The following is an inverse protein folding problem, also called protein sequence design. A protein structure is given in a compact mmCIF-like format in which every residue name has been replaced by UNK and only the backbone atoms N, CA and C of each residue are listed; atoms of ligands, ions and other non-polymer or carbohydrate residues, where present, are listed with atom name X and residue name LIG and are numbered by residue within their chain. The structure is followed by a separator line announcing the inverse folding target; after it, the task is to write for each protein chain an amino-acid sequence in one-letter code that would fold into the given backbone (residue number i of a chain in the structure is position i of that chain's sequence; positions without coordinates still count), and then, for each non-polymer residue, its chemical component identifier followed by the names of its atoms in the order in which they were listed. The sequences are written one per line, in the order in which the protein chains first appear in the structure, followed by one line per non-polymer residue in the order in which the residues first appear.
data_IF_612848412881
#
_entry.id   IF_612848412881
#
_cell.length_a   1.000
_cell.length_b   1.000
_cell.length_c   1.000
_cell.angle_alpha   90.00
_cell.angle_beta   90.00
_cell.angle_gamma   90.00
#
_symmetry.space_group_name_H-M   'P 1'
#
loop_
_entity.id
_entity.type
_entity.pdbx_description
1 polymer ?
#
# COMPACT_ATOMS: atom_id res chain seq x y z
N UNK A 1 24.94 -6.33 28.62
CA UNK A 1 23.92 -6.16 29.41
C UNK A 1 22.90 -6.41 28.67
N UNK A 2 22.09 -6.90 28.69
CA UNK A 2 20.58 -6.97 28.18
C UNK A 2 19.94 -6.01 29.19
N UNK A 3 19.52 -5.09 28.82
CA UNK A 3 18.40 -4.78 29.62
C UNK A 3 17.08 -5.28 29.39
N UNK A 4 16.45 -5.57 31.05
CA UNK A 4 15.01 -6.46 30.55
C UNK A 4 14.53 -5.51 30.39
N UNK A 5 13.75 -5.53 28.84
CA UNK A 5 12.42 -4.91 28.58
C UNK A 5 11.34 -5.52 29.30
N UNK A 6 10.91 -3.89 29.50
CA UNK A 6 9.58 -3.80 30.18
C UNK A 6 8.59 -4.25 29.37
N UNK A 7 8.04 -5.17 29.15
CA UNK A 7 6.63 -5.12 28.16
C UNK A 7 5.77 -4.92 28.67
N UNK A 8 5.86 -3.82 29.91
CA UNK A 8 4.35 -3.46 29.95
C UNK A 8 4.42 -1.74 29.41
N UNK A 9 5.93 -1.03 29.00
CA UNK A 9 6.07 -0.04 28.67
C UNK A 9 5.83 0.18 27.27
N UNK A 10 6.48 -0.79 26.45
CA UNK A 10 6.36 -0.94 25.48
C UNK A 10 5.21 -1.30 24.90
N UNK A 11 4.50 -2.05 25.52
CA UNK A 11 2.81 -2.39 25.37
C UNK A 11 1.73 -0.91 24.85
N UNK A 12 2.37 -0.25 26.28
CA UNK A 12 1.62 0.85 26.53
C UNK A 12 1.89 1.71 25.57
N UNK A 13 3.66 2.31 24.95
CA UNK A 13 4.00 2.95 24.29
C UNK A 13 3.49 2.63 22.53
N UNK A 14 3.32 1.44 22.30
CA UNK A 14 2.44 0.58 20.86
C UNK A 14 1.38 1.10 21.01
N UNK A 15 0.28 0.84 22.17
CA UNK A 15 -1.20 1.34 21.89
C UNK A 15 -0.87 2.89 21.87
N UNK A 16 -0.04 3.73 22.21
CA UNK A 16 -0.29 4.93 21.84
C UNK A 16 -0.06 5.24 20.65
N UNK A 17 1.08 4.63 20.07
CA UNK A 17 1.39 4.85 18.41
C UNK A 17 0.03 4.17 17.77
N UNK A 18 -0.71 3.20 17.76
CA UNK A 18 -1.58 2.85 17.33
C UNK A 18 -2.55 3.83 17.25
N UNK A 19 -3.17 4.27 18.29
CA UNK A 19 -4.25 5.44 18.28
C UNK A 19 -3.80 6.53 17.48
N UNK A 20 -2.38 7.17 17.45
CA UNK A 20 -2.22 8.41 16.83
C UNK A 20 -2.14 8.22 15.40
N UNK A 21 -1.68 6.71 14.71
CA UNK A 21 -1.78 6.50 13.74
C UNK A 21 -2.93 6.23 13.13
N UNK A 22 -4.09 5.73 14.14
CA UNK A 22 -5.66 5.69 13.45
C UNK A 22 -6.54 7.23 13.24
N UNK A 23 -5.93 7.98 14.33
CA UNK A 23 -6.51 9.27 13.60
C UNK A 23 -5.35 10.02 13.12
N UNK A 24 -4.39 10.06 12.26
CA UNK A 24 -3.95 10.35 11.34
C UNK A 24 -4.75 9.37 10.24
N UNK A 25 -5.13 8.51 10.15
CA UNK A 25 -5.48 7.46 9.28
C UNK A 25 -6.92 8.46 8.52
N UNK A 26 -8.04 8.62 9.80
CA UNK A 26 -8.97 8.78 9.46
C UNK A 26 -8.95 10.67 8.81
N UNK A 27 -8.15 11.34 9.59
CA UNK A 27 -7.84 12.47 9.31
C UNK A 27 -7.59 12.77 7.61
N UNK A 28 -6.71 11.78 6.87
CA UNK A 28 -6.43 11.43 5.31
C UNK A 28 -6.89 10.81 4.88
N UNK A 29 -8.02 10.13 5.17
CA UNK A 29 -9.20 9.55 5.03
C UNK A 29 -10.51 11.07 4.27
N UNK A 30 -10.59 12.03 5.70
CA UNK A 30 -11.46 13.21 5.23
C UNK A 30 -10.89 13.71 4.31
N UNK A 31 -9.24 14.22 4.23
CA UNK A 31 -9.02 15.51 3.27
C UNK A 31 -8.79 14.12 1.77
N UNK A 32 -8.66 12.92 1.48
CA UNK A 32 -8.70 12.06 0.44
C UNK A 32 -10.33 12.12 -0.69
N UNK A 33 -11.41 12.29 0.49
CA UNK A 33 -12.93 12.41 0.42
C UNK A 33 -12.74 13.72 -0.43
N UNK A 34 -12.17 14.75 0.47
CA UNK A 34 -12.51 16.37 -0.26
C UNK A 34 -12.05 16.10 -1.79
N UNK A 35 -10.49 15.83 -1.59
CA UNK A 35 -9.67 16.20 -3.07
C UNK A 35 -10.65 15.26 -4.06
N UNK A 36 -11.29 13.94 -3.97
CA UNK A 36 -11.94 13.09 -4.70
C UNK A 36 -13.06 14.31 -5.38
N UNK A 37 -13.49 14.43 -4.06
CA UNK A 37 -14.86 14.85 -4.91
C UNK A 37 -14.35 16.12 -5.47
N UNK A 38 -13.11 17.24 -5.33
CA UNK A 38 -12.92 17.99 -6.21
C UNK A 38 -12.28 17.82 -7.81
N UNK A 39 -11.60 16.77 -7.49
CA UNK A 39 -11.13 15.68 -9.06
C UNK A 39 -12.57 15.29 -9.32
N UNK A 40 -13.37 15.08 -9.32
CA UNK A 40 -14.62 14.55 -9.70
C UNK A 40 -14.73 15.87 -10.62
N UNK A 41 -15.24 17.10 -9.49
CA UNK A 41 -15.96 18.69 -10.23
C UNK A 41 -14.98 19.18 -11.31
N UNK A 42 -13.42 19.04 -11.00
CA UNK A 42 -12.78 19.18 -11.86
C UNK A 42 -12.68 18.56 -13.03
N UNK A 43 -12.82 17.32 -13.71
CA UNK A 43 -13.17 16.44 -14.35
C UNK A 43 -14.82 17.17 -15.65
N UNK A 44 -15.68 16.80 -14.50
CA UNK A 44 -16.61 17.74 -14.70
C UNK A 44 -16.74 19.24 -15.38
N UNK A 45 -16.12 19.96 -15.20
CA UNK A 45 -16.01 21.36 -15.77
C UNK A 45 -14.87 21.07 -16.90
N UNK A 46 -13.89 20.25 -17.19
CA UNK A 46 -12.86 20.05 -17.99
C UNK A 46 -13.66 18.98 -19.49
N UNK A 47 -14.58 18.66 -19.51
CA UNK A 47 -15.85 17.82 -20.28
C UNK A 47 -16.43 19.04 -20.75
N UNK A 48 -16.94 19.70 -19.80
CA UNK A 48 -17.90 21.15 -20.19
C UNK A 48 -17.22 21.96 -21.21
N UNK A 49 -16.02 22.47 -20.72
CA UNK A 49 -15.17 23.18 -21.67
C UNK A 49 -14.65 22.90 -22.78
N UNK A 50 -14.50 21.26 -23.24
CA UNK A 50 -14.48 20.45 -24.18
C UNK A 50 -15.50 20.74 -25.11
N UNK A 51 -16.21 20.29 -24.22
CA UNK A 51 -17.38 20.15 -25.41
C UNK A 51 -18.33 21.75 -26.07
N UNK A 52 -17.91 22.92 -25.45
CA UNK A 52 -18.56 24.14 -25.74
C UNK A 52 -17.09 24.91 -26.51
N UNK A 53 -16.38 23.88 -26.68
CA UNK A 53 -15.18 24.81 -27.71
C UNK A 53 -14.75 25.68 -27.19
N UNK A 54 -14.03 25.87 -25.79
CA UNK A 54 -14.09 27.35 -25.61
C UNK A 54 -12.12 27.58 -26.10
N UNK A 55 -11.98 28.93 -25.76
CA UNK A 55 -10.69 29.55 -25.54
C UNK A 55 -9.44 28.53 -25.21
N UNK A 56 -8.20 28.76 -25.89
CA UNK A 56 -7.27 27.46 -25.40
C UNK A 56 -6.61 27.85 -24.17
N UNK A 57 -6.51 29.07 -23.79
CA UNK A 57 -6.15 29.24 -22.52
C UNK A 57 -7.06 28.83 -21.12
N UNK A 58 -8.34 29.10 -21.55
CA UNK A 58 -9.01 28.40 -20.44
C UNK A 58 -9.19 26.87 -20.57
N UNK A 59 -8.99 26.11 -22.03
CA UNK A 59 -8.84 24.57 -21.26
C UNK A 59 -7.13 24.34 -21.08
N UNK A 60 -6.48 25.15 -21.17
CA UNK A 60 -4.90 24.48 -20.55
C UNK A 60 -5.30 25.02 -19.00
N UNK A 61 -5.45 26.02 -18.90
CA UNK A 61 -5.95 26.08 -17.37
C UNK A 61 -6.94 25.20 -16.37
N UNK A 62 -7.81 24.30 -16.91
CA UNK A 62 -8.84 23.53 -16.39
C UNK A 62 -7.80 21.99 -16.57
N UNK A 63 -7.06 22.11 -17.46
CA UNK A 63 -6.33 20.77 -17.55
C UNK A 63 -4.58 20.77 -16.43
N UNK A 64 -4.50 21.92 -16.28
CA UNK A 64 -3.46 22.27 -15.22
C UNK A 64 -3.92 22.45 -13.76
N UNK A 65 -5.13 22.60 -13.75
CA UNK A 65 -5.74 22.58 -12.21
C UNK A 65 -6.44 20.96 -12.02
N UNK A 66 -6.77 20.23 -13.38
CA UNK A 66 -6.95 18.51 -13.25
C UNK A 66 -5.72 18.13 -12.60
N UNK A 67 -4.42 18.22 -13.44
CA UNK A 67 -3.39 17.72 -12.88
C UNK A 67 -3.02 18.06 -11.91
N UNK A 68 -2.98 18.97 -11.04
CA UNK A 68 -2.41 19.53 -9.66
C UNK A 68 -3.03 18.38 -8.72
N UNK A 69 -4.52 18.06 -8.84
CA UNK A 69 -5.85 17.65 -8.11
C UNK A 69 -5.37 16.31 -8.35
N UNK A 70 -4.86 15.63 -9.67
CA UNK A 70 -4.79 14.07 -9.44
C UNK A 70 -3.21 13.96 -8.87
N UNK A 71 -2.05 14.88 -9.08
CA UNK A 71 -0.83 14.43 -8.00
C UNK A 71 -0.72 14.46 -6.84
N UNK A 72 -1.97 15.47 -6.47
CA UNK A 72 -2.02 15.50 -4.75
C UNK A 72 -2.81 14.07 -4.45
N UNK A 73 -3.83 13.56 -5.11
CA UNK A 73 -4.44 12.79 -5.02
C UNK A 73 -3.73 11.57 -4.96
N UNK A 74 -2.64 11.52 -5.44
CA UNK A 74 -1.61 10.17 -5.89
C UNK A 74 -0.80 10.04 -4.91
N UNK A 75 -0.25 11.25 -4.18
CA UNK A 75 0.36 11.73 -3.12
C UNK A 75 -0.38 10.91 -2.00
N UNK A 76 -1.63 11.51 -1.49
CA UNK A 76 -2.52 11.03 -0.52
C UNK A 76 -3.43 9.92 -0.04
N UNK A 77 -3.37 9.06 -1.17
CA UNK A 77 -3.56 7.68 -1.40
C UNK A 77 -1.97 7.07 -1.16
N UNK A 78 -1.13 7.29 -1.55
CA UNK A 78 0.05 6.53 -0.82
C UNK A 78 0.60 6.81 0.38
N UNK A 79 0.26 8.06 0.92
CA UNK A 79 0.42 8.51 2.22
C UNK A 79 -0.87 7.50 3.32
N UNK A 80 -1.84 7.62 2.64
CA UNK A 80 -3.30 6.63 3.63
C UNK A 80 -2.19 5.10 3.51
N UNK A 81 -2.01 4.48 2.46
CA UNK A 81 -1.10 3.45 2.51
C UNK A 81 -0.32 2.88 3.34
N UNK A 82 0.64 3.99 3.24
CA UNK A 82 1.74 3.40 4.38
C UNK A 82 1.17 3.64 5.66
N UNK A 83 0.26 4.77 6.19
CA UNK A 83 -0.36 4.66 7.66
C UNK A 83 -1.25 3.31 7.88
N UNK A 84 -1.38 2.61 7.03
CA UNK A 84 -2.31 1.23 7.23
C UNK A 84 -1.82 0.24 7.15
N UNK A 85 -0.63 0.95 6.18
CA UNK A 85 0.84 -0.80 6.81
C UNK A 85 1.48 -0.47 8.26
N UNK A 86 1.54 0.92 8.97
CA UNK A 86 2.20 1.04 9.98
C UNK A 86 0.92 0.73 11.08
N UNK A 87 0.05 1.07 10.95
CA UNK A 87 -1.13 -0.10 12.12
C UNK A 87 -1.03 -1.02 12.28
N UNK A 88 -1.32 -1.69 10.81
CA UNK A 88 -1.12 -3.32 11.01
C UNK A 88 0.03 -4.15 11.14
N UNK A 89 0.93 -3.23 11.16
CA UNK A 89 2.60 -3.81 11.81
C UNK A 89 2.46 -3.75 13.49
N UNK A 90 2.39 -2.82 13.64
CA UNK A 90 1.98 -2.12 15.52
C UNK A 90 0.75 -3.41 15.84
N UNK A 91 -0.26 -3.30 15.20
CA UNK A 91 -1.28 -4.53 15.30
C UNK A 91 -0.47 -5.89 15.89
N UNK A 92 0.08 -6.29 14.80
CA UNK A 92 0.85 -7.51 14.99
C UNK A 92 2.02 -7.57 16.02
N UNK A 93 2.79 -6.27 15.94
CA UNK A 93 3.28 -6.01 16.94
C UNK A 93 3.10 -6.26 18.82
N UNK A 94 1.71 -5.79 18.96
CA UNK A 94 0.74 -5.56 19.87
C UNK A 94 0.49 -7.04 20.61
N UNK A 95 0.22 -8.04 19.25
CA UNK A 95 -0.38 -9.51 20.15
C UNK A 95 0.57 -9.90 20.23
N UNK A 96 2.38 -9.82 19.92
CA UNK A 96 3.31 -10.96 20.34
C UNK A 96 3.62 -9.88 21.75
N UNK A 97 3.31 -8.94 21.99
CA UNK A 97 3.72 -8.47 22.94
C UNK A 97 2.41 -9.03 24.38
N UNK A 98 1.65 -9.11 24.02
CA UNK A 98 -0.05 -9.71 24.59
C UNK A 98 0.74 -11.09 25.34
N UNK A 99 1.25 -11.72 24.04
CA UNK A 99 1.38 -13.03 24.08
C UNK A 99 3.14 -13.49 25.26
N UNK A 100 3.53 -12.45 25.30
CA UNK A 100 5.26 -12.71 25.40
C UNK A 100 4.76 -12.55 27.12
N UNK A 101 3.44 -11.07 27.47
CA UNK A 101 3.49 -11.41 29.11
C UNK A 101 2.48 -11.85 29.42
N UNK A 102 1.84 -12.65 28.90
CA UNK A 102 0.60 -13.85 29.74
C UNK A 102 2.03 -15.04 29.72
N UNK A 103 2.72 -15.19 29.09
CA UNK A 103 3.67 -16.56 29.46
C UNK A 103 4.57 -16.09 30.30
N UNK A 104 5.20 -15.00 30.57
CA UNK A 104 5.67 -14.69 31.81
C UNK A 104 4.82 -14.85 33.06
N UNK A 105 3.57 -14.63 33.38
CA UNK A 105 3.08 -14.87 34.32
C UNK A 105 2.69 -15.97 34.68
N UNK A 106 2.55 -16.77 34.06
CA UNK A 106 2.51 -18.33 34.42
C UNK A 106 3.38 -19.23 34.70
N UNK A 107 4.91 -19.10 34.54
CA UNK A 107 6.22 -19.21 34.78
C UNK A 107 6.22 -19.04 36.78
N UNK A 108 5.09 -18.23 37.31
CA UNK A 108 5.54 -18.06 38.91
C UNK A 108 4.67 -19.23 39.70
N UNK A 109 3.73 -20.22 38.69
CA UNK A 109 3.13 -21.07 39.83
C UNK A 109 2.73 -22.38 38.43
N UNK A 110 4.10 -23.31 38.50
CA UNK A 110 3.84 -25.20 38.88
C UNK A 110 5.08 -25.65 38.09
N UNK A 111 5.37 -26.37 38.82
CA UNK A 111 6.58 -27.41 38.73
C UNK A 111 5.45 -28.85 37.84
N UNK A 112 5.24 -28.60 36.68
CA UNK A 112 5.14 -30.11 36.01
C UNK A 112 5.58 -30.04 34.85
N UNK A 113 6.33 -31.07 33.99
CA UNK A 113 6.51 -31.41 33.00
C UNK A 113 5.64 -32.21 31.82
N UNK A 114 4.89 -31.32 30.83
CA UNK A 114 3.99 -31.62 30.36
C UNK A 114 3.67 -31.07 28.70
N UNK A 115 3.72 -29.68 29.17
CA UNK A 115 3.44 -28.43 28.05
C UNK A 115 4.68 -28.25 27.02
N UNK A 116 5.39 -28.80 26.96
CA UNK A 116 6.51 -28.31 25.63
C UNK A 116 5.90 -28.90 24.27
N UNK A 117 5.28 -30.06 24.30
CA UNK A 117 4.47 -30.17 22.93
C UNK A 117 3.61 -29.28 22.26
N UNK A 118 2.67 -29.02 23.39
CA UNK A 118 1.58 -27.92 23.45
C UNK A 118 2.21 -26.49 23.12
N UNK A 119 3.16 -25.95 23.87
CA UNK A 119 4.01 -24.78 23.75
C UNK A 119 4.48 -24.71 22.30
N UNK A 120 4.74 -25.97 21.82
CA UNK A 120 5.29 -25.91 20.48
C UNK A 120 4.89 -26.04 18.85
N UNK A 121 3.19 -26.45 19.56
CA UNK A 121 2.14 -27.01 18.25
C UNK A 121 2.02 -25.26 18.25
N UNK A 122 1.74 -24.48 19.75
CA UNK A 122 1.55 -22.78 19.10
C UNK A 122 2.31 -22.02 18.80
N UNK A 123 3.65 -22.33 18.50
CA UNK A 123 4.39 -21.72 18.40
C UNK A 123 4.55 -22.36 16.77
N UNK A 124 4.46 -22.91 16.25
CA UNK A 124 4.35 -23.54 15.06
C UNK A 124 2.84 -22.62 14.57
N UNK A 125 1.76 -22.88 15.05
CA UNK A 125 0.49 -22.60 14.80
C UNK A 125 1.05 -20.85 14.47
N UNK A 126 1.41 -20.31 15.09
CA UNK A 126 1.52 -19.21 15.31
C UNK A 126 2.61 -18.47 13.92
N UNK A 127 3.59 -19.56 14.04
CA UNK A 127 4.51 -18.84 12.46
C UNK A 127 3.90 -19.00 11.24
N UNK A 128 2.86 -19.92 11.22
CA UNK A 128 2.19 -20.47 10.10
C UNK A 128 1.45 -19.45 9.77
N UNK A 129 0.46 -19.03 11.02
CA UNK A 129 -0.65 -17.53 11.06
C UNK A 129 0.32 -16.64 10.49
N UNK A 130 1.42 -16.25 11.08
CA UNK A 130 2.17 -14.98 10.30
C UNK A 130 2.47 -15.15 9.14
N UNK A 131 3.01 -16.08 8.90
CA UNK A 131 3.48 -16.45 7.45
C UNK A 131 2.45 -16.73 6.41
N UNK A 132 0.89 -17.23 6.76
CA UNK A 132 0.08 -16.94 5.98
C UNK A 132 -0.64 -15.51 6.20
N UNK A 133 -0.41 -14.70 6.88
CA UNK A 133 -0.57 -13.49 6.85
C UNK A 133 0.64 -13.01 5.80
N UNK A 134 1.55 -12.79 5.98
CA UNK A 134 2.53 -12.19 5.13
C UNK A 134 2.10 -12.41 3.58
N UNK A 135 2.11 -13.92 3.34
CA UNK A 135 1.18 -14.69 2.31
C UNK A 135 0.06 -13.25 1.78
N UNK A 136 -0.77 -13.15 2.58
CA UNK A 136 -2.02 -12.16 2.17
C UNK A 136 -2.14 -11.29 1.77
N UNK A 137 -0.96 -10.38 3.07
CA UNK A 137 -0.47 -9.13 2.78
C UNK A 137 0.03 -9.39 1.13
N UNK A 138 1.39 -9.78 0.91
CA UNK A 138 1.56 -10.06 -0.20
C UNK A 138 0.84 -9.82 -1.36
N UNK A 139 0.18 -10.58 -0.95
CA UNK A 139 -0.96 -10.71 -2.04
C UNK A 139 -2.06 -9.48 -2.74
N UNK A 140 -2.55 -9.33 -1.36
CA UNK A 140 -3.01 -7.69 -1.77
C UNK A 140 -2.14 -6.68 -2.24
N UNK A 141 -0.92 -6.48 -2.08
CA UNK A 141 0.23 -5.87 -2.44
C UNK A 141 0.41 -6.25 -3.59
N UNK A 142 0.42 -7.41 -4.25
CA UNK A 142 0.19 -7.87 -5.73
C UNK A 142 -0.16 -7.65 -6.85
N UNK A 143 -1.90 -6.94 -5.84
CA UNK A 143 -3.22 -6.74 -6.85
C UNK A 143 -3.20 -5.23 -6.89
N UNK A 144 -3.06 -4.68 -5.62
CA UNK A 144 -3.12 -2.72 -5.88
C UNK A 144 -1.84 -2.52 -6.34
N UNK A 145 -0.49 -2.53 -6.79
CA UNK A 145 0.70 -2.17 -7.71
C UNK A 145 0.78 -2.22 -9.28
N UNK A 146 0.00 -3.79 -9.28
CA UNK A 146 -0.28 -3.89 -11.16
C UNK A 146 -1.13 -2.78 -11.28
N UNK A 147 -2.37 -3.03 -10.46
CA UNK A 147 -3.52 -2.00 -11.10
C UNK A 147 -3.65 -0.59 -10.74
N UNK A 148 -2.66 -0.20 -10.14
CA UNK A 148 -2.22 1.03 -9.91
C UNK A 148 -1.25 1.60 -10.80
N UNK A 149 -0.59 1.11 -11.22
CA UNK A 149 0.33 1.31 -12.85
C UNK A 149 -0.73 1.20 -13.95
N UNK A 150 -1.69 1.11 -13.79
CA UNK A 150 -2.72 0.33 -15.09
C UNK A 150 -3.44 1.32 -14.66
N UNK A 151 -3.55 1.71 -14.34
CA UNK A 151 -4.03 2.88 -13.73
C UNK A 151 -3.77 4.44 -14.00
N UNK A 152 -2.47 4.70 -13.98
CA UNK A 152 -1.69 5.64 -14.60
C UNK A 152 -1.32 5.30 -16.41
N UNK A 153 -1.08 3.98 -16.51
CA UNK A 153 -0.95 4.11 -17.82
C UNK A 153 -2.37 4.27 -18.50
N UNK A 154 -3.70 4.21 -18.07
CA UNK A 154 -4.80 4.76 -18.45
C UNK A 154 -4.57 6.35 -18.69
N UNK A 155 -4.29 6.96 -17.45
CA UNK A 155 -4.25 8.17 -17.55
C UNK A 155 -3.14 9.11 -18.69
N UNK A 156 -1.94 8.54 -18.32
CA UNK A 156 -1.15 8.75 -19.02
C UNK A 156 -1.33 8.80 -21.01
N UNK A 157 -1.77 7.65 -20.89
CA UNK A 157 -2.56 7.14 -22.40
C UNK A 157 -3.39 8.76 -22.45
N UNK A 158 -4.36 8.58 -22.40
CA UNK A 158 -5.41 9.69 -22.23
C UNK A 158 -4.60 10.90 -22.44
N UNK A 159 -3.77 11.89 -21.58
CA UNK A 159 -2.95 12.39 -21.45
C UNK A 159 -2.61 12.74 -23.33
N UNK A 160 -1.78 11.98 -23.57
CA UNK A 160 -0.84 11.86 -24.85
C UNK A 160 -2.30 11.76 -25.93
N UNK A 161 -3.16 10.96 -26.09
CA UNK A 161 -3.87 10.77 -26.95
C UNK A 161 -4.44 12.58 -27.12
N UNK A 162 -5.09 13.41 -26.12
CA UNK A 162 -4.93 14.37 -25.85
C UNK A 162 -3.96 15.93 -26.20
N UNK A 163 -3.06 15.44 -26.11
CA UNK A 163 -2.12 16.59 -26.71
C UNK A 163 -1.67 15.79 -28.13
N UNK A 164 -2.11 14.81 -28.82
CA UNK A 164 -1.53 14.70 -30.31
C UNK A 164 -2.10 15.70 -31.14
N UNK A 165 -3.37 16.67 -30.60
CA UNK A 165 -4.19 17.33 -31.30
C UNK A 165 -3.77 18.85 -30.86
N UNK A 166 -2.85 19.11 -29.86
CA UNK A 166 -2.97 20.18 -29.69
C UNK A 166 -0.88 20.80 -29.26
N UNK A 167 -0.20 19.68 -29.13
CA UNK A 167 1.38 19.75 -28.77
C UNK A 167 1.69 18.15 -29.58
N UNK A 168 1.81 18.04 -30.80
CA UNK A 168 2.18 16.73 -31.01
C UNK A 168 3.70 15.96 -31.06
N UNK A 169 4.43 17.14 -30.47
CA UNK A 169 5.65 16.99 -29.96
C UNK A 169 5.66 16.75 -28.88
N UNK A 170 5.27 17.33 -27.43
CA UNK A 170 5.20 17.03 -26.20
C UNK A 170 4.25 15.68 -26.08
N UNK A 171 3.29 15.38 -26.53
CA UNK A 171 2.55 14.02 -27.07
C UNK A 171 3.15 12.93 -26.96
N UNK A 172 4.43 13.19 -28.21
CA UNK A 172 5.06 11.97 -28.59
C UNK A 172 6.50 11.53 -27.43
N UNK A 173 6.92 13.31 -26.31
CA UNK A 173 7.39 12.89 -25.07
C UNK A 173 7.23 12.08 -24.23
N UNK A 174 5.40 12.35 -23.84
CA UNK A 174 4.54 12.10 -22.94
C UNK A 174 4.41 9.82 -23.18
N UNK A 175 4.00 9.93 -24.44
CA UNK A 175 4.02 8.02 -24.94
C UNK A 175 5.57 7.40 -24.63
N UNK A 176 6.53 7.82 -25.03
CA UNK A 176 7.93 8.28 -24.55
C UNK A 176 7.98 7.59 -23.18
N UNK A 177 7.64 8.31 -22.02
CA UNK A 177 7.36 8.35 -20.62
C UNK A 177 6.46 7.23 -20.22
N UNK A 178 5.46 7.15 -20.97
CA UNK A 178 4.42 5.81 -20.81
C UNK A 178 5.01 4.72 -21.50
N UNK A 179 6.03 4.59 -22.59
CA UNK A 179 6.70 3.33 -22.79
C UNK A 179 7.90 2.89 -21.94
N UNK A 180 8.38 3.96 -21.04
CA UNK A 180 9.94 3.26 -20.03
C UNK A 180 8.79 2.67 -19.13
N UNK A 181 7.83 3.81 -18.39
CA UNK A 181 6.82 3.33 -17.45
C UNK A 181 6.53 2.03 -17.08
N UNK A 182 5.57 1.59 -18.62
CA UNK A 182 5.19 0.33 -19.04
C UNK A 182 6.00 -1.27 -19.07
N UNK A 183 7.16 -0.54 -19.03
CA UNK A 183 8.59 -1.47 -19.75
C UNK A 183 9.16 -1.98 -18.22
N UNK A 184 9.25 -0.64 -17.01
CA UNK A 184 9.60 -0.80 -16.14
C UNK A 184 8.54 -1.61 -15.24
N UNK A 185 7.37 -1.35 -14.91
CA UNK A 185 5.95 -2.19 -14.45
C UNK A 185 6.62 -3.67 -15.21
N UNK A 186 6.18 -3.49 -16.20
CA UNK A 186 6.25 -5.26 -17.13
C UNK A 186 7.39 -6.46 -16.17
N UNK A 187 8.70 -6.12 -16.25
CA UNK A 187 9.68 -6.00 -15.65
C UNK A 187 9.56 -6.69 -13.47
N UNK A 188 9.00 -5.46 -13.27
CA UNK A 188 8.66 -5.75 -11.78
C UNK A 188 7.54 -6.43 -11.95
N UNK A 189 6.29 -6.87 -12.59
CA UNK A 189 5.59 -8.04 -12.51
C UNK A 189 6.01 -9.06 -13.39
N UNK A 190 6.77 -9.14 -13.85
CA UNK A 190 7.35 -10.12 -13.91
C UNK A 190 9.00 -10.84 -12.82
N UNK A 191 9.46 -9.86 -12.50
CA UNK A 191 10.39 -10.30 -11.33
C UNK A 191 9.66 -10.95 -9.94
N UNK A 192 7.96 -10.33 -10.05
CA UNK A 192 7.29 -10.98 -8.82
C UNK A 192 6.78 -11.61 -9.44
N UNK A 193 6.53 -12.58 -10.74
CA UNK A 193 5.84 -13.53 -11.01
C UNK A 193 6.86 -14.60 -10.61
N UNK A 194 8.31 -14.34 -10.96
CA UNK A 194 9.65 -15.71 -10.32
C UNK A 194 9.52 -15.37 -8.82
N UNK A 195 9.27 -14.43 -8.26
CA UNK A 195 9.16 -14.45 -6.83
C UNK A 195 7.95 -15.00 -6.10
N UNK A 196 6.69 -15.30 -6.78
CA UNK A 196 5.76 -16.15 -6.58
C UNK A 196 5.93 -17.56 -7.21
N UNK A 197 6.78 -18.00 -7.68
CA UNK A 197 7.63 -19.21 -8.73
C UNK A 197 8.10 -20.12 -7.03
N UNK A 198 7.10 -20.82 -6.19
CA UNK A 198 7.84 -20.92 -4.67
C UNK A 198 9.41 -22.07 -5.25
N UNK A 199 9.60 -21.80 -4.03
CA UNK A 199 10.89 -22.99 -3.65
C UNK A 199 10.03 -24.02 -2.82
N UNK A 200 8.80 -24.71 -3.94
CA UNK A 200 8.66 -25.86 -3.82
C UNK A 200 8.81 -26.60 -4.85
N UNK A 201 9.51 -26.21 -5.72
CA UNK A 201 9.94 -26.97 -6.84
C UNK A 201 11.22 -27.74 -6.53
N UNK A 202 12.11 -26.91 -5.64
CA UNK A 202 14.02 -27.66 -5.36
C UNK A 202 13.78 -28.43 -4.36
N UNK A 203 12.84 -28.04 -3.08
CA UNK A 203 12.77 -28.99 -1.85
C UNK A 203 12.09 -30.54 -2.43
N UNK A 204 11.85 -30.38 -3.32
CA UNK A 204 11.18 -32.37 -3.50
C UNK A 204 12.55 -32.61 -4.94
N UNK A 205 13.28 -32.47 -5.19
CA UNK A 205 14.48 -33.06 -6.03
C UNK A 205 13.97 -33.35 -7.06
N UNK A 206 13.58 -33.08 -8.11
CA UNK A 206 13.05 -33.45 -9.58
C UNK A 206 13.24 -32.36 -10.54
N UNK A 207 14.64 -32.75 -11.30
CA UNK A 207 15.04 -32.10 -12.35
C UNK A 207 14.01 -30.97 -13.19
#
# INVERSE_FOLDING_TARGET
MIEPMDYKTELEETNRALREVTLMIEQSQGELTKITQRNAAISSHLQQVQKQGVEIEELKMAYDSALDVQQRLFVMRGQLEKLQNDKSHLGKYKVILEGASSSTGEASSSSAPATGVKSQLAGIEMIVNAQEAERQRLSRQMHDGPAQALSNFILQTEIAMRLLDIDPVQAKDELGNLKTSAMTTFQKVRNFIFELRPMMLDDLGLT
#
